data_IF_768821485150
#
_entry.id   IF_768821485150
#
_cell.length_a   1.000
_cell.length_b   1.000
_cell.length_c   1.000
_cell.angle_alpha   90.00
_cell.angle_beta   90.00
_cell.angle_gamma   90.00
#
_symmetry.space_group_name_H-M   'P 1'
#
loop_
_entity.id
_entity.type
_entity.pdbx_description
1 polymer ?
#
# COMPACT_ATOMS: atom_id res chain seq x y z
N UNK A 1 -8.82 -9.70 25.96
CA UNK A 1 -8.29 -10.41 27.37
C UNK A 1 -6.45 -10.74 26.35
N UNK A 2 -5.59 -10.25 27.34
CA UNK A 2 -3.94 -10.94 26.99
C UNK A 2 -3.91 -12.06 26.14
N UNK A 3 -4.62 -13.17 27.10
CA UNK A 3 -4.88 -14.46 26.75
C UNK A 3 -5.30 -15.23 25.17
N UNK A 4 -5.93 -13.67 24.33
CA UNK A 4 -6.01 -14.35 22.63
C UNK A 4 -4.71 -13.72 21.89
N UNK A 5 -3.71 -12.82 22.42
CA UNK A 5 -3.05 -12.35 21.47
C UNK A 5 -2.09 -12.99 22.29
N UNK A 6 -1.51 -13.50 23.07
CA UNK A 6 -0.22 -14.25 23.95
C UNK A 6 0.04 -15.31 22.87
N UNK A 7 -0.25 -16.33 21.94
CA UNK A 7 -0.60 -16.96 21.22
C UNK A 7 0.43 -16.28 19.76
N UNK A 8 -0.13 -15.32 19.29
CA UNK A 8 0.25 -14.58 18.18
C UNK A 8 1.79 -13.74 18.55
N UNK A 9 1.84 -12.98 19.69
CA UNK A 9 3.24 -12.75 20.27
C UNK A 9 4.20 -13.95 20.31
N UNK A 10 4.16 -14.85 20.77
CA UNK A 10 5.33 -16.07 20.65
C UNK A 10 5.03 -16.88 19.85
N UNK A 11 3.78 -16.74 18.64
CA UNK A 11 4.21 -17.13 17.66
C UNK A 11 4.75 -16.93 16.28
N UNK A 12 3.51 -16.58 15.51
CA UNK A 12 3.99 -15.68 13.97
C UNK A 12 5.07 -14.12 14.33
N UNK A 13 4.55 -13.45 15.37
CA UNK A 13 5.68 -11.89 15.61
C UNK A 13 7.09 -12.43 16.56
N UNK A 14 6.94 -13.30 16.78
CA UNK A 14 8.41 -14.02 17.01
C UNK A 14 9.55 -15.03 16.16
N UNK A 15 8.59 -15.32 15.49
CA UNK A 15 9.30 -16.56 13.96
C UNK A 15 9.50 -15.67 13.29
N UNK A 16 8.43 -14.63 12.96
CA UNK A 16 8.95 -13.06 11.87
C UNK A 16 10.14 -12.85 12.15
N UNK A 17 10.35 -12.45 13.33
CA UNK A 17 11.22 -11.84 13.90
C UNK A 17 13.06 -12.08 14.39
N UNK A 18 13.17 -13.39 14.12
CA UNK A 18 14.01 -14.23 14.55
C UNK A 18 15.33 -13.85 14.51
N UNK A 19 15.46 -13.20 13.03
CA UNK A 19 17.04 -13.09 12.89
C UNK A 19 16.93 -11.57 12.58
N UNK A 20 15.95 -10.67 12.97
CA UNK A 20 16.13 -9.02 12.65
C UNK A 20 16.75 -8.57 14.24
N UNK A 21 17.85 -7.75 14.12
CA UNK A 21 18.22 -6.96 15.11
C UNK A 21 17.54 -5.42 15.29
N UNK A 22 16.27 -5.84 16.09
CA UNK A 22 15.90 -4.58 16.36
C UNK A 22 15.11 -3.92 15.26
N UNK A 23 13.79 -2.77 15.20
CA UNK A 23 13.92 -2.06 14.70
C UNK A 23 12.69 -2.71 13.92
N UNK A 24 11.61 -3.42 14.96
CA UNK A 24 10.41 -4.29 14.47
C UNK A 24 9.50 -3.16 13.91
N UNK A 25 8.96 -2.27 14.12
CA UNK A 25 8.13 -1.53 13.78
C UNK A 25 8.77 -0.16 12.97
N UNK A 26 7.49 0.11 12.60
CA UNK A 26 7.63 1.52 11.56
C UNK A 26 6.57 2.42 11.75
N UNK A 27 7.42 3.70 11.97
CA UNK A 27 6.00 4.75 11.83
C UNK A 27 6.17 5.69 10.78
N UNK A 28 5.00 6.16 9.91
CA UNK A 28 5.15 6.64 8.41
C UNK A 28 4.26 7.76 8.96
N UNK A 29 4.50 9.34 8.56
CA UNK A 29 3.65 10.02 8.88
C UNK A 29 2.64 10.15 7.81
N UNK A 30 1.08 10.68 8.15
CA UNK A 30 0.33 10.61 7.16
C UNK A 30 -0.32 11.85 7.18
N UNK A 31 -1.64 12.03 6.48
CA UNK A 31 -1.93 13.39 6.42
C UNK A 31 -3.06 13.84 7.87
N UNK A 32 -3.31 15.22 8.23
CA UNK A 32 -3.79 14.73 9.79
C UNK A 32 -5.20 14.15 9.46
N UNK A 33 -5.71 13.24 10.54
CA UNK A 33 -6.83 12.30 10.08
C UNK A 33 -7.89 13.24 10.54
N UNK A 34 -8.04 13.53 11.77
CA UNK A 34 -9.07 14.96 11.99
C UNK A 34 -8.89 15.71 11.61
N UNK A 35 -9.96 16.40 10.85
CA UNK A 35 -9.97 17.65 9.77
C UNK A 35 -10.25 18.65 10.95
N UNK A 36 -10.85 18.77 11.90
CA UNK A 36 -11.42 19.75 13.18
C UNK A 36 -9.79 20.21 13.62
N UNK A 37 -9.65 18.99 14.17
CA UNK A 37 -7.98 19.79 15.22
C UNK A 37 -6.71 20.03 14.23
N UNK A 38 -6.73 19.55 13.07
CA UNK A 38 -5.58 19.19 12.22
C UNK A 38 -4.34 18.59 12.93
N UNK A 39 -4.50 17.95 13.92
CA UNK A 39 -3.14 17.48 14.44
C UNK A 39 -2.60 16.26 13.69
N UNK A 40 -1.18 16.41 13.71
CA UNK A 40 0.00 15.49 13.47
C UNK A 40 -0.52 13.56 13.28
N UNK A 41 -0.86 13.28 12.20
CA UNK A 41 -1.19 11.89 12.28
C UNK A 41 -0.02 11.02 11.50
N UNK A 42 -0.10 9.73 12.05
CA UNK A 42 0.95 8.94 11.32
C UNK A 42 0.46 7.38 11.69
N UNK A 43 0.87 6.20 10.66
CA UNK A 43 0.37 4.58 10.76
C UNK A 43 1.79 4.25 11.75
N UNK A 44 1.90 3.90 12.83
CA UNK A 44 2.29 2.72 13.42
C UNK A 44 2.25 1.14 12.86
N UNK A 45 3.20 0.78 12.43
CA UNK A 45 3.17 -1.13 11.68
C UNK A 45 4.18 -1.96 12.37
N UNK A 46 3.77 -3.04 11.70
CA UNK A 46 4.84 -4.17 11.84
C UNK A 46 5.72 -4.17 10.69
N UNK A 47 6.95 -4.24 10.56
CA UNK A 47 7.83 -4.54 9.45
C UNK A 47 7.80 -5.74 9.37
N UNK A 48 7.76 -5.86 8.22
CA UNK A 48 7.74 -6.92 7.18
C UNK A 48 6.42 -7.96 7.49
N UNK A 49 5.39 -7.44 8.33
CA UNK A 49 4.06 -8.08 8.08
C UNK A 49 3.44 -8.00 7.12
N UNK A 50 2.00 -8.45 6.67
CA UNK A 50 1.51 -8.97 5.76
C UNK A 50 0.41 -7.15 5.37
N UNK A 51 0.69 -6.58 6.09
CA UNK A 51 -0.15 -5.24 5.91
C UNK A 51 0.83 -4.03 5.99
N UNK A 52 2.29 -4.36 5.63
CA UNK A 52 3.46 -3.19 5.54
C UNK A 52 2.99 -2.12 4.57
N UNK A 53 2.78 -1.10 4.59
CA UNK A 53 2.43 -0.19 3.93
C UNK A 53 3.78 0.38 2.78
N UNK A 54 4.58 0.36 3.98
CA UNK A 54 6.03 0.68 2.77
C UNK A 54 6.52 -0.60 1.53
N UNK A 55 6.50 -1.88 1.78
CA UNK A 55 6.35 -2.69 1.16
C UNK A 55 5.11 -2.98 -0.30
N UNK A 56 3.97 -2.30 0.26
CA UNK A 56 2.90 -2.24 -0.80
C UNK A 56 3.30 -0.90 -1.42
N UNK A 57 3.47 0.31 -1.17
CA UNK A 57 4.20 1.27 -1.70
C UNK A 57 5.37 1.18 -2.97
N UNK A 58 6.03 0.49 -2.37
CA UNK A 58 7.41 0.17 -3.25
C UNK A 58 6.64 -0.78 -4.56
N UNK A 59 6.00 -1.87 -4.05
CA UNK A 59 5.37 -2.85 -4.85
C UNK A 59 4.68 -2.12 -6.08
N UNK A 60 3.60 -0.99 -5.84
CA UNK A 60 2.82 -0.36 -6.39
C UNK A 60 3.90 0.43 -7.25
N UNK A 61 4.80 1.24 -6.19
CA UNK A 61 5.76 2.85 -7.56
C UNK A 61 6.44 1.54 -8.95
N UNK A 62 6.65 0.56 -8.30
CA UNK A 62 7.60 -0.47 -9.48
C UNK A 62 6.87 -0.96 -10.17
N UNK A 63 5.70 -1.47 -9.83
CA UNK A 63 4.42 -1.83 -11.12
C UNK A 63 4.17 -0.79 -11.85
N UNK A 64 4.19 0.67 -11.66
CA UNK A 64 3.61 1.26 -12.12
C UNK A 64 5.15 1.82 -13.32
N UNK A 65 6.29 2.44 -12.51
CA UNK A 65 6.92 2.44 -13.37
C UNK A 65 7.28 1.39 -14.63
N UNK A 66 7.06 0.00 -14.28
CA UNK A 66 7.33 -1.12 -15.51
C UNK A 66 5.95 -0.83 -16.45
N UNK A 67 4.95 -0.48 -16.18
CA UNK A 67 3.51 0.05 -17.09
C UNK A 67 3.93 1.03 -17.64
N UNK A 68 4.93 2.07 -17.21
CA UNK A 68 5.17 3.57 -18.06
C UNK A 68 6.43 3.43 -18.94
N UNK A 69 7.35 2.53 -18.76
CA UNK A 69 8.16 1.83 -19.47
C UNK A 69 9.30 2.53 -19.21
N UNK A 70 9.21 3.41 -17.91
CA UNK A 70 10.24 3.64 -17.16
C UNK A 70 11.39 2.98 -15.83
N UNK A 71 12.65 3.62 -15.93
CA UNK A 71 13.58 3.21 -14.99
C UNK A 71 13.15 3.50 -13.30
N UNK A 72 13.04 3.16 -12.72
CA UNK A 72 12.85 3.16 -10.92
C UNK A 72 13.89 3.90 -10.54
N UNK A 73 13.23 5.05 -9.78
CA UNK A 73 14.31 5.98 -9.15
C UNK A 73 15.34 5.44 -8.44
N UNK A 74 16.53 5.90 -7.36
CA UNK A 74 17.63 5.53 -7.02
C UNK A 74 17.11 5.23 -5.61
N UNK A 75 15.66 6.00 -5.12
CA UNK A 75 15.27 5.76 -4.04
C UNK A 75 14.16 4.55 -3.57
N UNK A 76 13.67 4.71 -5.12
CA UNK A 76 13.02 3.22 -4.94
C UNK A 76 13.47 1.71 -4.89
N UNK A 77 14.52 1.91 -5.69
CA UNK A 77 15.64 0.91 -5.52
C UNK A 77 16.15 0.44 -4.45
N UNK A 78 16.45 1.85 -3.31
CA UNK A 78 16.87 1.68 -1.91
C UNK A 78 16.27 0.95 -1.00
N UNK A 79 14.51 1.07 -1.11
CA UNK A 79 13.51 1.06 -0.69
C UNK A 79 13.14 -0.31 -1.04
N UNK A 80 13.20 -1.23 -2.20
CA UNK A 80 13.11 -2.44 -2.52
C UNK A 80 14.07 -3.40 -2.04
N UNK A 81 15.65 -2.77 -1.80
CA UNK A 81 16.29 -3.70 -1.13
C UNK A 81 15.91 -3.60 1.02
N UNK A 82 15.61 -2.35 1.05
CA UNK A 82 15.30 -2.36 2.35
C UNK A 82 13.76 -3.66 2.86
N UNK A 83 12.61 -3.16 1.80
CA UNK A 83 11.40 -4.52 2.28
C UNK A 83 12.04 -5.90 2.12
N UNK A 84 12.41 -6.40 1.66
CA UNK A 84 13.41 -7.24 0.84
C UNK A 84 14.48 -8.33 2.00
N UNK A 85 15.17 -7.47 2.38
CA UNK A 85 16.38 -7.60 3.33
C UNK A 85 15.93 -9.12 3.99
N UNK A 86 14.36 -9.20 4.57
CA UNK A 86 14.24 -10.22 6.04
C UNK A 86 13.00 -11.01 5.26
N UNK A 87 12.34 -10.90 4.04
CA UNK A 87 11.31 -10.81 3.38
C UNK A 87 11.53 -12.38 2.09
N UNK A 88 12.71 -11.47 1.58
CA UNK A 88 13.04 -11.93 0.15
C UNK A 88 12.58 -11.48 -1.15
N UNK A 89 13.12 -11.57 -1.72
CA UNK A 89 12.96 -10.73 -3.35
C UNK A 89 11.52 -11.05 -4.05
N UNK A 90 11.34 -12.57 -3.92
CA UNK A 90 10.20 -13.05 -4.65
C UNK A 90 9.05 -13.05 -4.23
N UNK A 91 8.92 -12.45 -2.93
CA UNK A 91 7.32 -11.92 -2.51
C UNK A 91 6.83 -10.59 -3.13
N UNK A 92 8.33 -9.65 -3.29
CA UNK A 92 8.77 -8.06 -4.09
C UNK A 92 7.78 -8.44 -4.95
N UNK A 93 8.33 -9.61 -5.93
CA UNK A 93 8.14 -9.98 -7.75
C UNK A 93 6.48 -10.07 -7.49
N UNK A 94 6.37 -10.97 -7.02
CA UNK A 94 4.69 -11.60 -6.83
C UNK A 94 3.90 -10.53 -6.74
N UNK A 95 3.88 -9.50 -5.86
CA UNK A 95 3.48 -8.35 -5.66
C UNK A 95 3.35 -7.61 -6.44
N UNK A 96 4.21 -7.35 -7.76
CA UNK A 96 4.61 -6.45 -8.54
C UNK A 96 3.60 -6.68 -9.34
N UNK A 97 3.69 -8.12 -9.47
CA UNK A 97 3.06 -8.70 -10.82
C UNK A 97 1.41 -8.69 -10.64
N UNK A 98 0.98 -8.75 -9.43
CA UNK A 98 -0.58 -8.56 -8.94
C UNK A 98 -0.67 -6.79 -9.22
N UNK A 99 -0.04 -6.04 -9.07
CA UNK A 99 -0.16 -4.50 -9.18
C UNK A 99 -0.25 -4.42 -10.73
N UNK A 100 0.76 -4.92 -11.43
CA UNK A 100 0.65 -4.99 -12.99
C UNK A 100 -0.60 -5.37 -13.43
N UNK A 101 -1.20 -6.73 -13.37
CA UNK A 101 -2.32 -7.21 -13.61
C UNK A 101 -3.31 -6.23 -12.73
N UNK A 102 -3.72 -5.89 -11.85
CA UNK A 102 -4.68 -5.02 -11.27
C UNK A 102 -4.95 -3.32 -12.01
N UNK A 103 -4.10 -3.15 -12.63
CA UNK A 103 -3.96 -1.64 -13.68
C UNK A 103 -4.75 -2.33 -14.52
N UNK A 104 -4.17 -3.31 -15.44
CA UNK A 104 -4.23 -3.69 -16.61
C UNK A 104 -5.78 -4.18 -16.78
N UNK A 105 -6.78 -4.55 -15.39
CA UNK A 105 -7.94 -4.81 -15.64
C UNK A 105 -8.31 -6.34 -15.40
N UNK A 106 -6.93 -6.92 -15.36
CA UNK A 106 -6.63 -8.35 -15.14
C UNK A 106 -7.19 -8.93 -13.59
N UNK A 107 -8.11 -9.49 -13.29
CA UNK A 107 -8.66 -10.50 -12.11
C UNK A 107 -7.16 -10.89 -11.85
N UNK A 108 -6.72 -10.40 -10.42
CA UNK A 108 -5.72 -11.39 -10.04
C UNK A 108 -6.35 -12.50 -9.45
N UNK A 109 -5.10 -13.85 -9.24
CA UNK A 109 -5.57 -14.72 -9.12
C UNK A 109 -5.52 -14.96 -7.45
N UNK A 110 -6.52 -14.61 -6.52
CA UNK A 110 -6.94 -14.22 -4.89
C UNK A 110 -5.70 -15.26 -4.31
N UNK A 111 -4.92 -15.31 -3.71
CA UNK A 111 -4.26 -16.23 -2.57
C UNK A 111 -4.62 -15.69 -1.32
N UNK A 112 -5.31 -16.70 -0.66
CA UNK A 112 -5.84 -16.95 0.82
C UNK A 112 -5.43 -16.10 1.64
N UNK A 113 -6.28 -15.27 2.18
CA UNK A 113 -5.69 -14.32 3.38
C UNK A 113 -6.90 -14.03 3.83
N UNK A 114 -7.32 -14.07 5.39
CA UNK A 114 -8.31 -13.83 5.56
C UNK A 114 -9.22 -12.33 5.65
N UNK A 115 -10.81 -12.64 5.62
CA UNK A 115 -11.62 -11.90 5.21
C UNK A 115 -11.77 -10.65 5.89
N UNK A 116 -10.52 -9.48 6.08
CA UNK A 116 -10.47 -8.55 6.59
C UNK A 116 -10.27 -7.10 5.07
N UNK A 117 -11.12 -7.95 4.08
CA UNK A 117 -10.63 -7.05 2.97
C UNK A 117 -12.68 -6.42 2.59
N UNK A 118 -13.97 -6.73 3.44
CA UNK A 118 -14.80 -6.26 3.59
C UNK A 118 -14.54 -4.46 4.38
N UNK A 119 -14.23 -5.20 5.25
CA UNK A 119 -13.80 -3.43 6.53
C UNK A 119 -13.09 -2.52 5.65
N UNK A 120 -12.26 -2.91 4.69
CA UNK A 120 -10.97 -2.16 4.15
C UNK A 120 -11.86 -1.42 3.04
N UNK A 121 -12.65 -2.59 1.82
CA UNK A 121 -13.33 -2.17 0.99
C UNK A 121 -14.25 -0.68 1.41
N UNK A 122 -15.36 -1.29 2.35
CA UNK A 122 -16.31 -0.61 3.15
C UNK A 122 -15.35 0.98 3.47
N UNK A 123 -14.64 1.09 4.47
CA UNK A 123 -13.94 2.26 4.28
C UNK A 123 -13.34 2.75 3.11
N UNK A 124 -12.85 2.48 2.31
CA UNK A 124 -12.37 2.91 1.20
C UNK A 124 -13.94 3.49 -0.04
N UNK A 125 -14.79 2.89 -0.15
CA UNK A 125 -16.17 3.35 -0.53
C UNK A 125 -16.88 4.44 0.56
N UNK A 126 -16.48 4.14 1.80
CA UNK A 126 -16.99 5.59 2.39
C UNK A 126 -16.46 6.97 2.07
N UNK A 127 -14.83 6.87 1.90
CA UNK A 127 -14.17 7.55 1.72
C UNK A 127 -14.18 8.21 0.12
N UNK A 128 -14.66 7.51 -0.61
CA UNK A 128 -15.09 8.20 -1.84
C UNK A 128 -16.24 8.37 -2.45
N UNK A 129 -17.21 8.45 -1.53
CA UNK A 129 -18.52 8.76 -1.39
C UNK A 129 -18.51 9.89 -0.38
N UNK A 130 -17.26 10.57 0.51
CA UNK A 130 -17.72 11.33 1.50
C UNK A 130 -16.48 12.59 0.33
N UNK A 131 -15.88 12.38 -0.73
CA UNK A 131 -14.51 12.71 -1.19
C UNK A 131 -15.86 13.45 -2.44
N UNK A 132 -16.74 12.55 -2.79
CA UNK A 132 -17.82 12.62 -4.13
C UNK A 132 -18.64 13.83 -3.77
N UNK A 133 -18.63 14.30 -2.14
CA UNK A 133 -19.86 14.88 -1.56
C UNK A 133 -19.22 16.15 -1.30
N UNK A 134 -18.04 16.09 -0.82
CA UNK A 134 -16.93 17.10 -1.09
C UNK A 134 -16.68 18.07 -2.34
N UNK A 135 -16.37 16.84 -3.17
CA UNK A 135 -15.86 17.89 -4.37
C UNK A 135 -17.47 17.46 -5.46
N UNK A 136 -18.61 18.26 -5.11
CA UNK A 136 -19.51 18.78 -6.33
C UNK A 136 -19.13 18.59 -7.60
N UNK A 137 -19.70 17.97 -8.56
CA UNK A 137 -19.04 17.83 -9.95
C UNK A 137 -18.41 18.81 -10.63
N UNK A 138 -17.02 18.12 -10.16
CA UNK A 138 -15.92 19.69 -10.77
C UNK A 138 -15.74 18.84 -11.79
N UNK A 139 -15.99 19.75 -13.16
CA UNK A 139 -15.22 19.34 -14.04
C UNK A 139 -13.52 19.02 -14.34
N UNK A 140 -13.12 17.98 -14.98
CA UNK A 140 -11.68 17.69 -15.40
C UNK A 140 -11.41 19.21 -15.81
N UNK A 141 -9.66 19.63 -15.36
CA UNK A 141 -9.51 20.69 -15.74
C UNK A 141 -9.17 20.32 -17.41
N UNK A 142 -9.17 21.37 -18.01
CA UNK A 142 -9.85 22.02 -19.70
C UNK A 142 -8.30 21.72 -20.43
N UNK A 143 -7.01 21.31 -19.41
CA UNK A 143 -5.64 21.05 -20.48
C UNK A 143 -5.91 19.39 -20.66
N UNK A 144 -6.84 18.54 -19.94
CA UNK A 144 -6.83 17.20 -20.45
C UNK A 144 -8.11 16.82 -21.42
N UNK A 145 -8.61 17.90 -21.51
CA UNK A 145 -9.61 17.76 -23.19
C UNK A 145 -8.12 18.51 -24.60
N UNK A 146 -7.89 18.98 -24.31
CA UNK A 146 -6.64 19.56 -25.59
C UNK A 146 -5.71 18.05 -26.17
N UNK A 147 -5.19 17.57 -25.21
CA UNK A 147 -4.65 16.34 -25.65
C UNK A 147 -5.82 14.77 -26.39
N UNK A 148 -7.10 15.10 -25.72
CA UNK A 148 -7.90 14.30 -27.00
C UNK A 148 -8.30 14.46 -27.96
N UNK A 149 -8.25 15.56 -28.60
CA UNK A 149 -8.41 16.49 -30.06
C UNK A 149 -7.66 16.78 -30.81
N UNK A 150 -6.34 16.71 -30.47
CA UNK A 150 -4.93 16.37 -31.09
C UNK A 150 -4.89 14.61 -31.97
N UNK A 151 -5.58 14.04 -31.12
CA UNK A 151 -5.32 12.83 -31.90
C UNK A 151 -6.46 11.83 -32.47
N UNK A 152 -6.71 12.75 -32.88
CA UNK A 152 -8.56 12.20 -34.71
C UNK A 152 -7.17 12.54 -35.50
#
# INVERSE_FOLDING_TARGET
>A
TPHKFMPKLFGELRDRYLNREGGYTRVTRTEPKNTYDQAESSILEFVDGPKDSRFMMTAKTIARDRLLGRESTPLTLHNAKKVTQFRGQKDLDDMVERFVALQAGEAPAMADGEDHSKEAAEMADRESAKVKGLFGNTPAPESAKKMRDLKR
#
